data_IF_556115768241
#
_entry.id   IF_556115768241
#
_cell.length_a   1.000
_cell.length_b   1.000
_cell.length_c   1.000
_cell.angle_alpha   90.00
_cell.angle_beta   90.00
_cell.angle_gamma   90.00
#
_symmetry.space_group_name_H-M   'P 1'
#
loop_
_entity.id
_entity.type
_entity.pdbx_description
1 polymer ?
#
# COMPACT_ATOMS: atom_id res chain seq x y z
N UNK A 1 10.59 -29.14 7.48
CA UNK A 1 10.42 -28.08 7.18
C UNK A 1 10.19 -26.76 8.08
N UNK A 2 9.82 -27.47 9.48
CA UNK A 2 9.97 -26.67 10.60
C UNK A 2 11.20 -26.26 11.14
N UNK A 3 12.58 -26.55 10.86
CA UNK A 3 13.89 -26.33 10.83
C UNK A 3 13.92 -25.44 10.46
N UNK A 4 14.19 -25.16 8.94
CA UNK A 4 14.13 -23.78 8.04
C UNK A 4 13.90 -22.53 8.62
N UNK A 5 12.48 -22.20 8.87
CA UNK A 5 12.03 -21.09 9.39
C UNK A 5 12.37 -20.63 10.98
N UNK A 6 13.35 -21.93 11.48
CA UNK A 6 13.79 -20.88 12.65
C UNK A 6 15.49 -20.53 12.85
N UNK A 7 15.64 -20.33 11.44
CA UNK A 7 16.97 -20.32 10.44
C UNK A 7 17.58 -18.82 11.01
N UNK A 8 18.06 -18.16 12.11
CA UNK A 8 17.90 -15.86 12.51
C UNK A 8 18.93 -15.92 11.27
N UNK A 9 19.45 -16.80 10.40
CA UNK A 9 19.51 -16.21 8.76
C UNK A 9 18.62 -16.02 8.30
N UNK A 10 17.89 -16.67 8.26
CA UNK A 10 16.29 -16.60 7.03
C UNK A 10 15.21 -15.73 7.98
N UNK A 11 15.69 -15.41 8.63
CA UNK A 11 14.51 -14.29 9.86
C UNK A 11 15.19 -13.04 9.14
N UNK A 12 16.87 -12.98 9.66
CA UNK A 12 17.66 -11.90 9.24
C UNK A 12 17.49 -11.13 7.45
N UNK A 13 17.36 -12.32 6.71
CA UNK A 13 17.10 -12.09 4.84
C UNK A 13 15.33 -11.84 4.91
N UNK A 14 14.59 -12.66 5.25
CA UNK A 14 12.85 -12.15 5.32
C UNK A 14 13.21 -10.52 5.70
N UNK A 15 13.69 -10.15 6.94
CA UNK A 15 13.24 -8.53 7.22
C UNK A 15 14.46 -7.35 6.18
N UNK A 16 15.08 -8.14 5.70
CA UNK A 16 16.49 -7.09 4.88
C UNK A 16 15.46 -6.98 3.26
N UNK A 17 14.70 -8.29 2.78
CA UNK A 17 14.10 -8.03 1.67
C UNK A 17 12.56 -7.06 2.12
N UNK A 18 12.04 -7.46 3.11
CA UNK A 18 11.19 -6.75 3.46
C UNK A 18 11.04 -5.26 3.20
N UNK A 19 12.73 -4.39 4.01
CA UNK A 19 13.11 -3.45 4.05
C UNK A 19 13.52 -2.71 2.37
N UNK A 20 13.81 -3.49 1.83
CA UNK A 20 13.84 -3.22 0.66
C UNK A 20 13.23 -3.11 0.22
N UNK A 21 12.19 -4.39 -0.24
CA UNK A 21 10.62 -4.10 -1.22
C UNK A 21 9.62 -2.71 -0.70
N UNK A 22 9.53 -2.71 0.55
CA UNK A 22 9.22 -1.50 1.03
C UNK A 22 9.76 -0.07 0.66
N UNK A 23 10.95 0.18 0.81
CA UNK A 23 11.63 1.00 0.03
C UNK A 23 11.14 1.43 -1.36
N UNK A 24 11.21 0.20 -2.02
CA UNK A 24 11.09 0.36 -3.99
C UNK A 24 9.29 0.64 -4.02
N UNK A 25 8.71 0.02 -3.13
CA UNK A 25 7.04 0.19 -3.37
C UNK A 25 7.34 1.65 -3.31
N UNK A 26 7.18 2.11 -1.91
CA UNK A 26 7.00 3.38 -1.32
C UNK A 26 7.43 4.30 -2.18
N UNK A 27 8.52 4.27 -2.92
CA UNK A 27 9.20 5.25 -4.02
C UNK A 27 8.03 5.22 -5.37
N UNK A 28 7.75 3.56 -5.39
CA UNK A 28 6.91 3.63 -6.87
C UNK A 28 5.34 4.49 -6.46
N UNK A 29 5.07 4.47 -5.59
CA UNK A 29 3.86 4.71 -4.73
C UNK A 29 3.65 6.26 -5.05
N UNK A 30 4.46 7.24 -3.85
CA UNK A 30 4.84 8.02 -3.51
C UNK A 30 5.13 9.40 -4.72
N UNK A 31 6.02 8.72 -5.89
CA UNK A 31 6.47 9.39 -6.97
C UNK A 31 5.25 9.47 -8.59
N UNK A 32 4.79 7.93 -8.26
CA UNK A 32 3.89 7.61 -9.55
C UNK A 32 2.54 8.47 -9.00
N UNK A 33 2.08 8.62 -7.76
CA UNK A 33 0.71 8.87 -7.07
C UNK A 33 0.37 10.44 -7.14
N UNK A 34 1.56 11.19 -6.99
CA UNK A 34 1.57 12.31 -6.37
C UNK A 34 1.72 13.56 -7.19
N UNK A 35 1.49 13.16 -8.58
CA UNK A 35 1.67 14.24 -9.76
C UNK A 35 0.60 15.41 -10.35
N UNK A 36 -0.77 14.75 -9.53
CA UNK A 36 -1.73 15.77 -9.88
C UNK A 36 -2.63 16.27 -8.58
N UNK A 37 -1.86 17.00 -7.55
CA UNK A 37 -2.78 17.90 -7.05
C UNK A 37 -2.31 19.19 -7.57
N UNK A 38 -3.24 19.48 -8.77
CA UNK A 38 -3.42 20.82 -9.50
C UNK A 38 -4.35 21.23 -8.58
N UNK A 39 -3.28 22.48 -8.13
CA UNK A 39 -4.45 23.47 -7.01
C UNK A 39 -5.31 24.05 -7.64
N UNK A 40 -6.84 23.30 -7.49
CA UNK A 40 -7.92 23.95 -7.86
C UNK A 40 -8.55 24.80 -6.41
N UNK A 41 -7.79 26.05 -6.27
CA UNK A 41 -8.05 26.46 -5.58
C UNK A 41 -9.31 27.55 -6.07
N UNK A 42 -10.76 27.14 -5.44
CA UNK A 42 -12.29 27.24 -5.50
C UNK A 42 -11.88 28.78 -5.68
N UNK A 43 -11.82 29.30 -6.36
CA UNK A 43 -12.52 31.18 -6.76
C UNK A 43 -13.90 30.63 -6.08
N UNK A 44 -13.70 31.91 -4.59
CA UNK A 44 -15.28 32.16 -4.76
C UNK A 44 -16.00 33.01 -5.55
N UNK A 45 -17.30 32.84 -5.25
CA UNK A 45 -18.59 33.56 -5.50
C UNK A 45 -18.66 34.23 -6.92
N UNK A 46 -18.96 33.76 -7.98
CA UNK A 46 -20.44 34.39 -7.71
C UNK A 46 -21.09 33.72 -8.71
N UNK A 47 -23.15 34.08 -8.28
CA UNK A 47 -23.89 33.38 -8.52
C UNK A 47 -24.67 34.29 -9.84
N UNK A 48 -25.04 33.85 -10.69
CA UNK A 48 -25.87 34.61 -12.14
C UNK A 48 -25.59 34.30 -13.51
N UNK A 49 -26.18 32.99 -13.70
CA UNK A 49 -26.89 32.47 -15.13
C UNK A 49 -27.56 31.60 -15.35
N UNK A 50 -28.76 31.41 -14.02
CA UNK A 50 -30.29 30.78 -14.93
C UNK A 50 -30.48 31.50 -16.07
N UNK A 51 -30.92 30.66 -17.18
CA UNK A 51 -31.08 31.40 -18.51
C UNK A 51 -29.90 31.75 -19.65
N UNK A 52 -29.79 30.85 -20.19
CA UNK A 52 -29.60 30.93 -22.00
C UNK A 52 -28.67 29.56 -22.30
N UNK A 53 -29.43 28.50 -22.34
CA UNK A 53 -29.11 27.45 -23.26
C UNK A 53 -30.74 26.91 -23.88
N UNK A 54 -31.31 26.98 -24.26
CA UNK A 54 -32.67 26.69 -24.98
C UNK A 54 -32.45 26.97 -26.50
N UNK A 55 -32.72 26.01 -27.07
CA UNK A 55 -32.28 25.88 -28.71
C UNK A 55 -31.13 25.48 -29.30
N UNK A 56 -30.72 24.21 -29.34
CA UNK A 56 -30.38 23.38 -30.74
C UNK A 56 -30.65 22.30 -30.51
N UNK A 57 -31.18 21.78 -31.36
CA UNK A 57 -31.56 20.25 -31.80
C UNK A 57 -31.18 19.56 -32.13
N UNK A 58 -31.63 18.23 -30.65
CA UNK A 58 -30.40 17.40 -30.77
C UNK A 58 -30.85 16.05 -31.71
N UNK A 59 -30.09 15.81 -32.77
CA UNK A 59 -30.06 14.90 -33.55
C UNK A 59 -30.28 13.55 -32.75
N UNK A 60 -30.99 12.79 -33.60
CA UNK A 60 -31.49 11.34 -32.89
C UNK A 60 -30.11 10.69 -32.79
N UNK A 61 -29.31 10.70 -33.88
CA UNK A 61 -27.78 10.40 -34.05
C UNK A 61 -26.92 10.26 -32.57
N UNK A 62 -26.90 11.68 -31.74
CA UNK A 62 -26.35 11.76 -30.51
C UNK A 62 -26.70 11.52 -28.95
N UNK A 63 -28.39 11.19 -29.48
CA UNK A 63 -29.23 10.28 -28.70
C UNK A 63 -28.94 8.55 -28.49
N UNK A 64 -28.53 8.08 -29.68
CA UNK A 64 -28.39 6.67 -29.96
C UNK A 64 -26.44 6.47 -29.25
N UNK A 65 -26.40 7.47 -29.51
CA UNK A 65 -24.59 7.29 -29.30
C UNK A 65 -24.46 7.59 -27.27
N UNK A 66 -25.43 8.35 -26.98
CA UNK A 66 -25.42 8.17 -25.51
C UNK A 66 -26.08 7.00 -25.03
N UNK A 67 -26.90 6.47 -25.55
CA UNK A 67 -27.58 5.01 -25.38
C UNK A 67 -26.67 3.84 -25.65
N UNK A 68 -25.50 3.82 -26.77
CA UNK A 68 -25.17 2.46 -27.34
C UNK A 68 -23.47 2.96 -26.31
N UNK A 69 -23.34 2.37 -25.20
CA UNK A 69 -22.34 2.18 -24.72
C UNK A 69 -21.32 1.47 -24.90
N UNK A 70 -20.30 2.31 -26.34
CA UNK A 70 -19.27 1.91 -26.71
C UNK A 70 -18.23 3.01 -26.72
N UNK A 71 -17.74 3.25 -25.34
CA UNK A 71 -16.90 3.83 -25.64
C UNK A 71 -15.89 3.38 -24.52
N UNK A 72 -15.25 2.39 -25.82
CA UNK A 72 -14.17 1.64 -25.82
C UNK A 72 -12.86 2.42 -26.54
N UNK A 73 -12.66 3.19 -25.30
CA UNK A 73 -10.91 3.49 -25.30
C UNK A 73 -10.26 2.66 -24.12
N UNK A 74 -10.30 2.18 -23.85
CA UNK A 74 -9.43 1.21 -23.21
C UNK A 74 -8.54 1.13 -23.64
N UNK A 75 -7.67 2.01 -23.44
CA UNK A 75 -6.10 2.32 -24.12
C UNK A 75 -5.50 0.83 -22.93
N UNK A 76 -4.59 0.62 -23.30
CA UNK A 76 -4.03 -0.32 -22.13
C UNK A 76 -2.90 0.22 -21.73
N UNK A 77 -3.36 1.35 -20.59
CA UNK A 77 -2.06 1.96 -19.92
C UNK A 77 -1.15 0.94 -19.27
N UNK A 78 -0.56 0.75 -20.03
CA UNK A 78 0.22 -0.90 -20.02
C UNK A 78 1.93 -0.45 -19.62
N UNK A 79 2.34 -0.83 -18.25
CA UNK A 79 3.75 -1.04 -17.64
C UNK A 79 3.73 -0.82 -16.37
N UNK A 80 3.11 0.61 -16.14
CA UNK A 80 3.61 1.36 -15.22
C UNK A 80 3.11 1.26 -13.82
N UNK A 81 1.50 1.07 -13.76
CA UNK A 81 0.79 1.01 -13.12
C UNK A 81 0.73 -0.64 -12.17
N UNK A 82 0.79 -1.73 -13.03
CA UNK A 82 1.23 -2.76 -13.17
C UNK A 82 2.15 -3.08 -12.22
N UNK A 83 3.11 -2.07 -12.23
CA UNK A 83 4.49 -2.87 -11.33
C UNK A 83 4.30 -2.68 -10.20
N UNK A 84 3.60 -1.39 -9.79
CA UNK A 84 3.28 -1.26 -8.50
C UNK A 84 2.41 -2.03 -8.20
N UNK A 85 1.65 -2.67 -8.72
CA UNK A 85 0.17 -4.02 -7.99
C UNK A 85 1.43 -5.30 -8.48
N UNK A 86 1.86 -5.81 -8.43
CA UNK A 86 3.18 -7.12 -8.56
C UNK A 86 4.55 -7.02 -7.04
N UNK A 87 4.53 -5.51 -7.25
CA UNK A 87 5.58 -5.10 -5.90
C UNK A 87 4.33 -5.19 -4.43
N UNK A 88 3.55 -4.77 -4.44
CA UNK A 88 2.71 -4.70 -3.55
C UNK A 88 1.87 -6.08 -3.41
N UNK A 89 1.98 -7.25 -4.18
CA UNK A 89 1.60 -7.93 -4.04
C UNK A 89 2.75 -9.20 -3.50
N UNK A 90 3.90 -8.54 -4.03
CA UNK A 90 4.78 -9.32 -3.56
C UNK A 90 5.55 -9.01 -1.98
N UNK A 91 5.05 -7.57 -1.34
CA UNK A 91 5.51 -6.90 -0.01
C UNK A 91 4.36 -7.83 0.36
N UNK A 92 2.96 -8.12 0.25
CA UNK A 92 1.90 -8.77 0.99
C UNK A 92 2.89 -10.36 1.05
N UNK A 93 2.88 -10.52 0.29
CA UNK A 93 3.47 -12.30 0.09
C UNK A 93 4.88 -12.56 1.23
N UNK A 94 5.73 -11.65 1.35
CA UNK A 94 6.67 -11.44 2.13
C UNK A 94 6.40 -11.18 3.63
N UNK A 95 5.49 -9.94 3.65
CA UNK A 95 4.27 -9.91 4.89
C UNK A 95 3.82 -10.89 5.46
N UNK A 96 3.28 -11.75 4.98
CA UNK A 96 2.88 -13.34 5.42
C UNK A 96 3.78 -14.16 6.04
N UNK A 97 4.90 -14.20 5.03
CA UNK A 97 6.30 -15.14 5.72
C UNK A 97 6.75 -14.38 7.03
N UNK A 98 7.17 -13.46 7.03
CA UNK A 98 7.32 -12.10 8.53
C UNK A 98 6.23 -12.83 9.51
N UNK A 99 4.82 -12.44 9.38
CA UNK A 99 3.89 -12.78 10.48
C UNK A 99 4.55 -14.80 10.58
N UNK A 100 4.48 -14.48 9.89
CA UNK A 100 4.51 -16.75 9.84
C UNK A 100 5.52 -17.20 10.82
N UNK A 101 7.08 -16.54 10.45
CA UNK A 101 7.88 -16.45 11.36
C UNK A 101 7.83 -15.60 12.79
N UNK A 102 6.88 -14.82 13.45
CA UNK A 102 6.71 -14.43 13.90
C UNK A 102 5.48 -14.58 15.00
N UNK A 103 5.11 -15.93 14.38
CA UNK A 103 3.35 -16.51 14.45
C UNK A 103 3.38 -16.16 16.27
N UNK A 104 4.45 -16.80 17.16
CA UNK A 104 4.45 -16.81 18.77
C UNK A 104 4.09 -15.75 19.20
N UNK A 105 4.88 -14.64 18.14
CA UNK A 105 4.69 -13.29 18.97
C UNK A 105 3.00 -12.77 18.58
N UNK A 106 2.58 -13.07 17.42
CA UNK A 106 1.55 -12.40 16.72
C UNK A 106 0.20 -13.12 17.77
N UNK A 107 0.47 -14.56 17.83
CA UNK A 107 -0.46 -14.79 18.65
C UNK A 107 -0.99 -14.17 20.16
N UNK A 108 0.03 -13.53 20.75
CA UNK A 108 0.44 -12.94 21.96
C UNK A 108 -0.58 -11.53 21.94
N UNK A 109 -0.52 -11.01 20.15
CA UNK A 109 -1.60 -9.66 20.16
C UNK A 109 -2.83 -9.94 20.59
N UNK A 110 -3.18 -11.40 20.21
CA UNK A 110 -5.03 -11.21 20.33
C UNK A 110 -4.77 -11.28 21.96
N UNK A 111 -3.81 -11.08 22.62
CA UNK A 111 -4.25 -10.98 24.24
C UNK A 111 -4.09 -9.52 24.98
N UNK A 112 -4.96 -8.83 25.23
CA UNK A 112 -5.45 -7.33 25.49
C UNK A 112 -3.68 -7.21 26.74
N UNK A 113 -3.59 -7.44 27.45
CA UNK A 113 -2.62 -6.84 28.09
C UNK A 113 -1.53 -6.60 27.35
N UNK A 114 -1.08 -7.34 26.19
CA UNK A 114 -0.23 -7.21 25.38
C UNK A 114 -0.60 -6.14 23.89
N UNK A 115 -1.63 -6.39 23.40
CA UNK A 115 -1.46 -5.05 23.05
C UNK A 115 -1.80 -3.24 23.39
N UNK A 116 -1.91 -3.35 24.97
CA UNK A 116 -1.54 -2.11 25.59
C UNK A 116 -0.04 -1.82 25.52
N UNK A 117 0.58 -3.10 25.91
CA UNK A 117 1.96 -2.83 26.01
C UNK A 117 2.66 -2.19 24.50
N UNK A 118 2.21 -3.10 23.49
CA UNK A 118 2.86 -2.86 22.46
C UNK A 118 1.84 -2.16 21.02
N UNK A 119 1.01 -0.70 21.99
CA UNK A 119 0.87 -0.10 20.92
C UNK A 119 0.88 0.42 19.65
N UNK A 120 2.27 0.70 19.46
CA UNK A 120 2.84 1.40 18.17
C UNK A 120 2.58 0.07 17.06
N UNK A 121 3.38 -1.04 17.75
CA UNK A 121 3.25 -2.23 16.83
C UNK A 121 1.59 -2.94 16.80
N UNK A 122 0.68 -2.83 17.59
CA UNK A 122 -0.77 -3.04 17.01
C UNK A 122 -1.01 -2.55 15.51
N UNK A 123 -1.02 -1.39 16.21
CA UNK A 123 -1.51 0.09 14.95
C UNK A 123 -0.57 -0.25 13.96
N UNK A 124 0.65 -0.52 13.42
CA UNK A 124 0.81 -0.75 12.11
C UNK A 124 0.12 -1.84 11.57
N UNK A 125 0.21 -3.17 12.49
CA UNK A 125 -0.51 -4.63 11.92
C UNK A 125 -2.27 -4.25 11.61
N UNK A 126 -2.63 -2.80 12.13
CA UNK A 126 -4.23 -2.59 11.79
C UNK A 126 -3.81 -2.23 10.38
N UNK A 127 -3.02 -0.66 10.30
CA UNK A 127 -2.99 0.06 9.40
C UNK A 127 -2.40 -1.02 7.48
N UNK A 128 -1.81 -1.71 8.23
CA UNK A 128 -0.98 -2.72 7.09
C UNK A 128 -2.07 -3.50 6.77
N UNK A 129 -3.08 -4.26 7.39
CA UNK A 129 -4.50 -4.69 7.40
C UNK A 129 -4.98 -3.81 6.14
N UNK A 130 -5.76 -2.45 6.88
CA UNK A 130 -5.94 -1.53 5.71
C UNK A 130 -5.56 -1.24 4.45
N UNK A 131 -4.39 -0.66 4.49
CA UNK A 131 -3.71 -0.73 3.59
C UNK A 131 -3.51 -1.76 2.14
N UNK A 132 -3.80 -3.53 2.94
CA UNK A 132 -3.85 -3.88 2.04
C UNK A 132 -4.95 -4.81 1.54
N UNK A 133 -6.38 -4.32 2.12
CA UNK A 133 -7.45 -4.51 2.03
C UNK A 133 -7.72 -3.20 0.73
N UNK A 134 -7.28 -2.17 0.94
CA UNK A 134 -7.83 -1.19 -0.26
C UNK A 134 -7.44 -1.08 -1.13
N UNK A 135 -6.07 -1.47 -1.18
CA UNK A 135 -5.16 -1.98 -2.42
C UNK A 135 -5.87 -3.05 -3.43
N UNK A 136 -6.55 -4.35 -2.70
CA UNK A 136 -7.01 -5.60 -3.45
C UNK A 136 -8.08 -4.91 -3.88
N UNK A 137 -9.32 -4.10 -3.06
CA UNK A 137 -10.41 -3.63 -3.46
C UNK A 137 -10.08 -2.69 -4.81
N UNK A 138 -9.27 -1.94 -4.63
CA UNK A 138 -8.74 -0.64 -5.92
C UNK A 138 -8.19 -2.58 -7.08
N UNK A 139 -8.04 -3.08 -7.19
CA UNK A 139 -7.18 -3.97 -8.15
C UNK A 139 -8.63 -4.95 -8.58
N UNK A 140 -9.64 -5.40 -8.05
CA UNK A 140 -10.07 -6.47 -8.29
C UNK A 140 -11.43 -5.51 -8.64
N UNK A 141 -11.93 -4.22 -8.53
CA UNK A 141 -12.61 -3.17 -8.84
C UNK A 141 -14.29 -3.35 -8.19
N UNK A 142 -13.92 -4.29 -7.15
CA UNK A 142 -14.96 -5.27 -6.80
C UNK A 142 -16.50 -4.07 -6.14
N UNK A 143 -16.00 -2.47 -5.78
CA UNK A 143 -16.72 -1.86 -5.09
C UNK A 143 -17.05 -0.66 -6.12
N UNK A 144 -17.73 -0.16 -6.70
CA UNK A 144 -17.99 1.17 -8.08
C UNK A 144 -17.23 2.31 -6.82
N UNK A 145 -16.08 3.07 -7.36
CA UNK A 145 -16.13 4.28 -6.60
C UNK A 145 -17.05 5.30 -6.21
N UNK A 146 -17.98 5.13 -6.96
CA UNK A 146 -19.14 6.72 -6.52
C UNK A 146 -19.47 6.52 -4.63
N UNK A 147 -19.33 4.84 -4.11
CA UNK A 147 -19.56 4.65 -3.00
C UNK A 147 -18.31 4.82 -1.58
N UNK A 148 -17.20 4.23 -2.82
CA UNK A 148 -15.99 4.17 -1.59
C UNK A 148 -15.07 4.53 -2.47
N UNK A 149 -14.09 6.12 -1.86
CA UNK A 149 -13.06 5.94 -2.79
C UNK A 149 -11.91 5.56 -2.11
N UNK A 150 -11.76 4.02 -2.35
CA UNK A 150 -10.81 3.24 -1.99
C UNK A 150 -9.36 3.77 -2.71
N UNK A 151 -9.06 4.75 -3.22
CA UNK A 151 -8.25 5.47 -4.16
C UNK A 151 -7.34 6.51 -2.73
N UNK A 152 -8.23 7.10 -2.14
CA UNK A 152 -7.95 8.18 -0.78
C UNK A 152 -7.43 7.16 -0.13
N UNK A 153 -8.46 6.52 0.26
CA UNK A 153 -8.05 5.70 1.52
C UNK A 153 -6.62 4.61 1.83
N UNK A 154 -6.48 3.69 0.53
CA UNK A 154 -5.01 3.50 0.13
C UNK A 154 -3.99 4.22 -0.04
N UNK A 155 -4.35 5.37 -0.04
CA UNK A 155 -2.62 6.71 -0.31
C UNK A 155 -2.52 7.21 1.48
N UNK A 156 -4.15 7.50 1.69
CA UNK A 156 -3.76 7.79 3.40
C UNK A 156 -3.39 6.69 4.35
N UNK A 157 -3.77 6.11 4.11
CA UNK A 157 -2.92 4.54 4.86
C UNK A 157 -1.65 4.06 4.98
N UNK A 158 -1.08 4.12 3.22
CA UNK A 158 -0.14 3.63 3.20
C UNK A 158 0.95 4.83 3.44
N UNK A 159 0.56 5.86 3.73
CA UNK A 159 1.45 7.30 3.77
C UNK A 159 2.13 6.85 5.36
N UNK A 160 0.73 7.09 6.33
CA UNK A 160 0.59 6.73 7.62
C UNK A 160 1.49 5.20 8.05
N UNK A 161 1.45 4.00 7.01
CA UNK A 161 1.88 3.13 7.12
C UNK A 161 3.31 3.48 6.99
N UNK A 162 3.56 3.93 6.17
CA UNK A 162 4.96 4.31 5.98
C UNK A 162 6.14 5.12 7.23
N UNK A 163 5.47 6.05 7.63
CA UNK A 163 5.84 6.42 9.02
C UNK A 163 5.95 5.70 9.94
N UNK A 164 5.27 4.47 10.18
CA UNK A 164 4.83 3.54 11.39
C UNK A 164 5.94 2.29 11.24
N UNK A 165 6.07 2.40 9.85
CA UNK A 165 7.28 0.79 9.75
C UNK A 165 8.90 2.12 9.63
N UNK A 166 9.08 3.09 9.26
CA UNK A 166 10.19 3.94 9.78
C UNK A 166 10.25 3.73 10.93
N UNK A 167 9.59 3.84 11.93
CA UNK A 167 9.83 4.29 13.51
C UNK A 167 10.01 2.76 13.87
N UNK A 168 9.17 1.19 13.53
CA UNK A 168 9.95 0.27 13.71
C UNK A 168 11.28 -0.54 13.17
N UNK A 169 11.62 0.11 12.31
CA UNK A 169 13.08 0.06 11.71
C UNK A 169 13.81 0.68 12.54
N UNK A 170 13.53 1.71 13.29
CA UNK A 170 14.82 2.95 13.81
C UNK A 170 14.66 1.32 15.05
N UNK A 171 13.21 1.27 15.78
CA UNK A 171 12.97 0.24 16.95
C UNK A 171 13.93 -0.65 17.08
N UNK A 172 14.35 -1.41 16.10
CA UNK A 172 14.74 -2.35 15.81
C UNK A 172 16.39 -2.58 14.98
N UNK A 173 17.28 -1.27 14.73
CA UNK A 173 17.83 -1.07 14.16
C UNK A 173 18.89 -1.82 14.99
N UNK A 174 19.22 -1.94 16.34
CA UNK A 174 20.27 -2.31 17.63
C UNK A 174 20.28 -3.97 17.04
N UNK A 175 19.00 -4.79 16.61
CA UNK A 175 19.44 -6.11 16.40
C UNK A 175 19.54 -6.59 15.33
N UNK A 176 19.32 -5.88 14.20
CA UNK A 176 19.94 -5.58 12.85
C UNK A 176 21.43 -5.45 12.78
N UNK A 177 22.66 -4.33 13.29
CA UNK A 177 23.59 -4.13 13.50
C UNK A 177 24.33 -5.49 14.56
N UNK A 178 23.37 -6.25 15.95
CA UNK A 178 24.23 -7.27 16.38
C UNK A 178 24.38 -8.30 15.44
N UNK A 179 22.96 -8.59 14.76
CA UNK A 179 23.01 -9.91 13.74
C UNK A 179 24.15 -10.04 12.63
N UNK A 180 23.72 -8.72 12.49
CA UNK A 180 25.12 -8.35 11.12
C UNK A 180 26.47 -8.80 11.75
N UNK A 181 27.07 -8.02 12.76
CA UNK A 181 28.50 -8.24 13.58
C UNK A 181 28.65 -9.76 13.78
N UNK A 182 27.04 -10.65 14.23
CA UNK A 182 27.46 -12.34 14.55
C UNK A 182 28.13 -12.89 13.38
N UNK A 183 27.01 -12.51 11.83
CA UNK A 183 27.63 -13.04 10.85
C UNK A 183 29.24 -13.17 10.36
N UNK A 184 29.27 -11.73 10.13
CA UNK A 184 30.89 -11.31 10.14
C UNK A 184 32.50 -12.04 10.83
N UNK A 185 31.98 -11.74 11.94
CA UNK A 185 32.77 -12.40 13.23
C UNK A 185 32.59 -14.02 12.87
N UNK A 186 31.78 -14.33 12.61
CA UNK A 186 31.56 -15.99 12.07
C UNK A 186 32.07 -16.47 11.17
N UNK A 187 32.16 -15.70 10.21
CA UNK A 187 32.63 -16.06 8.66
C UNK A 187 34.05 -15.67 8.95
N UNK A 188 34.78 -15.19 9.80
CA UNK A 188 36.23 -14.46 10.24
C UNK A 188 36.57 -15.77 10.67
N UNK A 189 36.06 -16.62 12.04
CA UNK A 189 36.76 -17.50 12.58
C UNK A 189 36.46 -19.06 11.84
N UNK A 190 35.57 -18.57 11.00
CA UNK A 190 35.54 -20.14 9.82
C UNK A 190 36.57 -20.41 8.46
N UNK A 191 37.28 -19.05 8.59
CA UNK A 191 37.94 -18.77 7.55
C UNK A 191 39.84 -19.28 7.74
#
# INVERSE_FOLDING_TARGET
MKTLLKSLKLKYLINVLLIISFGITAQTGLFDGGGEHEGRRGHSREESSFIEYSSRSMNEADVIDLISGEGTSSEPVNGKDSTHVYLGLSLLALMLLHTIQHWSWFKKLFSTDHLLKNKLLSITVVFFIAMAVSGIMLWTQVVPRDIINFKEIHEITSQILLGLILIHIVQRFKWYITIAQYFITKKAATA
#
